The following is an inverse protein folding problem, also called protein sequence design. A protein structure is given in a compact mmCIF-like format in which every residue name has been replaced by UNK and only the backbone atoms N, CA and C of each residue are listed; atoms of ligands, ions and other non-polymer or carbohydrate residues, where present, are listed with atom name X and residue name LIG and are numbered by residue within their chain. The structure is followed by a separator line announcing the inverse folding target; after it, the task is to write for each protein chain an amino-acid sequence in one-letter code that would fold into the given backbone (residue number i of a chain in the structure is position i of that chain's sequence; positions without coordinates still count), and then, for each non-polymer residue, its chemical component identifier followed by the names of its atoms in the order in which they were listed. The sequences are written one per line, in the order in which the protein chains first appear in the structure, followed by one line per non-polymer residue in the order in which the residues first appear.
data_IF_531084035142
#
_entry.id   IF_531084035142
#
_cell.length_a   1.000
_cell.length_b   1.000
_cell.length_c   1.000
_cell.angle_alpha   90.00
_cell.angle_beta   90.00
_cell.angle_gamma   90.00
#
_symmetry.space_group_name_H-M   'P 1'
#
loop_
_entity.id
_entity.type
_entity.pdbx_description
1 polymer ?
#
# COMPACT_ATOMS: atom_id res chain seq x y z
N UNK A 1 15.75 5.25 -29.97
CA UNK A 1 15.37 4.01 -29.18
C UNK A 1 15.04 4.50 -27.89
N UNK A 2 13.80 4.67 -27.41
CA UNK A 2 13.71 5.10 -25.94
C UNK A 2 14.14 3.95 -25.32
N UNK A 3 15.13 3.77 -24.54
CA UNK A 3 15.66 3.06 -23.34
C UNK A 3 14.26 2.65 -22.34
N UNK A 4 14.19 0.99 -22.31
CA UNK A 4 13.42 0.69 -21.57
C UNK A 4 13.61 0.99 -20.22
N UNK A 5 13.09 2.14 -19.20
CA UNK A 5 13.20 1.81 -17.95
C UNK A 5 13.60 0.61 -17.32
N UNK A 6 15.05 0.09 -16.65
CA UNK A 6 15.08 -1.18 -15.72
C UNK A 6 14.32 -0.54 -14.53
N UNK A 7 13.33 -1.55 -14.05
CA UNK A 7 12.31 -1.48 -13.03
C UNK A 7 13.58 -2.17 -11.71
N UNK A 8 14.07 -1.06 -10.52
CA UNK A 8 14.01 -1.64 -9.33
C UNK A 8 13.48 -2.34 -8.34
N UNK A 9 13.05 -3.71 -7.17
CA UNK A 9 12.58 -4.07 -6.54
C UNK A 9 13.27 -4.12 -5.25
N UNK A 10 12.60 -4.15 -4.56
CA UNK A 10 13.26 -4.57 -2.77
C UNK A 10 11.87 -5.17 -2.38
N UNK A 11 12.52 -6.11 -1.47
CA UNK A 11 11.92 -6.88 -0.85
C UNK A 11 12.19 -6.89 0.71
N UNK A 12 11.65 -6.60 2.42
CA UNK A 12 11.97 -7.25 3.61
C UNK A 12 11.18 -8.70 4.13
N UNK A 13 10.56 -9.06 3.16
CA UNK A 13 9.76 -10.42 3.17
C UNK A 13 10.85 -11.73 2.42
N UNK A 14 11.13 -12.80 3.02
CA UNK A 14 11.71 -13.51 2.39
C UNK A 14 10.27 -14.81 1.93
N UNK A 15 10.15 -14.40 0.71
CA UNK A 15 9.03 -15.00 -0.10
C UNK A 15 9.34 -15.65 -1.32
N UNK A 16 9.76 -16.27 -1.80
CA UNK A 16 9.77 -17.25 -3.28
C UNK A 16 8.85 -16.64 -4.47
N UNK A 17 8.02 -16.91 -4.00
CA UNK A 17 6.92 -16.31 -5.09
C UNK A 17 7.30 -14.84 -5.53
N UNK A 18 6.91 -13.86 -4.15
CA UNK A 18 7.72 -12.70 -4.95
C UNK A 18 8.90 -12.19 -5.60
N UNK A 19 10.08 -13.02 -5.20
CA UNK A 19 11.65 -13.03 -5.98
C UNK A 19 11.36 -13.16 -7.48
N UNK A 20 10.55 -14.54 -7.97
CA UNK A 20 10.54 -15.48 -8.88
C UNK A 20 9.29 -14.31 -9.52
N UNK A 21 8.38 -13.81 -9.00
CA UNK A 21 7.66 -12.77 -9.59
C UNK A 21 8.21 -11.83 -10.57
N UNK A 22 9.05 -11.05 -9.41
CA UNK A 22 10.23 -9.99 -10.10
C UNK A 22 11.15 -10.12 -11.15
N UNK A 23 11.64 -10.96 -10.64
CA UNK A 23 12.79 -12.18 -11.28
C UNK A 23 11.73 -12.52 -13.04
N UNK A 24 10.93 -13.22 -13.25
CA UNK A 24 9.99 -13.23 -14.41
C UNK A 24 9.88 -11.81 -15.41
N UNK A 25 9.56 -10.97 -14.59
CA UNK A 25 9.42 -9.69 -15.27
C UNK A 25 11.11 -8.81 -15.76
N UNK A 26 11.64 -9.63 -15.55
CA UNK A 26 13.00 -9.21 -15.98
C UNK A 26 13.33 -7.35 -14.94
N UNK A 27 12.94 -7.58 -13.36
CA UNK A 27 13.30 -6.86 -12.68
C UNK A 27 14.33 -6.94 -11.94
N UNK A 28 15.58 -6.29 -11.74
CA UNK A 28 16.73 -6.31 -10.87
C UNK A 28 16.49 -5.35 -9.58
N UNK A 29 17.22 -6.59 -8.74
CA UNK A 29 17.21 -6.11 -7.17
C UNK A 29 18.13 -4.84 -7.00
N UNK A 30 17.27 -3.69 -6.11
CA UNK A 30 17.55 -2.51 -5.78
C UNK A 30 18.37 -2.32 -4.96
N UNK A 31 18.75 -0.90 -4.45
CA UNK A 31 19.32 -0.72 -2.97
C UNK A 31 18.04 -0.08 -2.25
N UNK A 32 18.66 0.04 -0.73
CA UNK A 32 17.90 1.34 0.10
C UNK A 32 18.18 2.54 0.02
N UNK A 33 18.83 2.72 -1.04
CA UNK A 33 18.77 4.53 -1.98
C UNK A 33 18.47 4.63 -2.89
N UNK A 34 18.28 3.26 -3.79
CA UNK A 34 17.67 3.84 -5.31
C UNK A 34 17.13 2.02 -5.08
N UNK A 35 15.52 2.42 -5.36
CA UNK A 35 14.48 1.83 -5.65
C UNK A 35 13.26 1.99 -6.36
N UNK A 36 12.84 1.56 -7.36
CA UNK A 36 11.43 1.85 -7.76
C UNK A 36 10.01 1.61 -6.75
N UNK A 37 9.77 0.11 -7.07
CA UNK A 37 8.95 -0.89 -6.00
C UNK A 37 9.84 -1.40 -4.92
N UNK A 38 8.81 -1.09 -3.87
CA UNK A 38 9.42 -2.09 -2.53
C UNK A 38 8.37 -2.43 -1.90
N UNK A 39 8.19 -3.74 -2.09
CA UNK A 39 7.34 -4.84 -1.54
C UNK A 39 7.67 -4.88 0.03
N UNK A 40 7.15 -4.02 0.98
CA UNK A 40 7.48 -4.27 2.50
C UNK A 40 6.26 -4.76 2.84
N UNK A 41 6.70 -5.33 4.44
CA UNK A 41 5.94 -6.05 5.92
C UNK A 41 5.23 -4.56 6.76
N UNK A 42 4.35 -5.12 7.09
CA UNK A 42 3.27 -4.20 7.56
C UNK A 42 4.34 -3.10 8.55
N UNK A 43 5.56 -3.73 9.36
CA UNK A 43 6.12 -3.08 10.07
C UNK A 43 7.11 -2.07 9.92
N UNK A 44 7.69 -2.31 8.70
CA UNK A 44 8.60 -1.48 7.87
C UNK A 44 8.21 -0.46 7.19
N UNK A 45 7.30 -0.66 6.62
CA UNK A 45 6.23 0.61 5.85
C UNK A 45 5.65 1.60 6.87
N UNK A 46 5.32 0.74 7.86
CA UNK A 46 5.06 2.32 9.00
C UNK A 46 6.00 3.14 9.57
N UNK A 47 7.52 2.52 9.47
CA UNK A 47 9.01 3.38 9.81
C UNK A 47 8.62 4.30 8.63
N UNK A 48 9.31 3.66 7.47
CA UNK A 48 9.23 4.07 5.76
C UNK A 48 8.02 5.53 5.66
N UNK A 49 6.97 5.56 6.41
CA UNK A 49 6.04 6.35 5.99
C UNK A 49 6.08 7.67 7.30
N UNK A 50 6.67 7.22 8.34
CA UNK A 50 7.34 7.73 9.36
C UNK A 50 8.32 8.83 9.03
N UNK A 51 9.47 8.17 8.63
CA UNK A 51 10.27 8.52 8.35
C UNK A 51 10.66 9.62 7.19
N UNK A 52 10.07 9.23 5.73
CA UNK A 52 10.22 9.99 5.08
C UNK A 52 9.23 9.92 3.55
N UNK A 53 9.29 10.96 3.13
CA UNK A 53 8.48 11.21 1.82
C UNK A 53 9.06 10.11 0.37
N UNK A 54 7.88 9.39 0.09
CA UNK A 54 8.46 8.79 -1.40
C UNK A 54 8.44 9.90 -2.45
N UNK A 55 9.74 9.63 -3.37
CA UNK A 55 9.98 10.36 -4.68
C UNK A 55 9.09 9.61 -5.45
N UNK A 56 8.43 10.16 -7.02
CA UNK A 56 7.76 10.02 -7.58
C UNK A 56 7.82 8.77 -8.21
N UNK A 57 8.79 8.66 -8.56
CA UNK A 57 9.78 6.89 -9.77
C UNK A 57 9.26 6.16 -7.94
N UNK A 58 8.98 6.26 -6.92
CA UNK A 58 8.72 5.20 -5.79
C UNK A 58 7.57 4.36 -5.45
N UNK A 59 6.77 3.32 -5.50
CA UNK A 59 6.14 2.76 -4.84
C UNK A 59 6.06 1.73 -4.04
N UNK A 60 4.84 1.51 -3.00
CA UNK A 60 5.27 0.55 -2.06
C UNK A 60 3.71 -0.07 -2.25
N UNK A 61 4.10 -1.28 -1.68
CA UNK A 61 2.68 -2.26 -2.13
C UNK A 61 1.27 -1.77 -0.77
N UNK A 62 1.35 -0.80 -0.26
CA UNK A 62 0.47 -0.50 1.44
C UNK A 62 0.36 1.44 1.26
N UNK A 63 -1.09 1.40 1.69
CA UNK A 63 -1.75 2.36 1.17
C UNK A 63 -1.39 3.58 2.92
N UNK A 64 -1.27 4.57 3.23
CA UNK A 64 -1.41 5.84 4.34
C UNK A 64 -2.43 4.98 4.98
N UNK A 65 -2.59 4.86 6.52
CA UNK A 65 -3.56 4.24 7.58
C UNK A 65 -4.47 3.15 7.06
N UNK A 66 -3.82 2.25 6.07
CA UNK A 66 -4.68 0.63 5.60
C UNK A 66 -5.53 0.72 6.85
N UNK A 67 -4.59 0.32 8.01
CA UNK A 67 -5.74 0.13 9.31
C UNK A 67 -6.50 0.36 9.61
N UNK A 68 -7.17 1.66 9.10
CA UNK A 68 -8.41 2.06 9.06
C UNK A 68 -9.73 1.36 8.85
N UNK A 69 -9.19 0.24 7.80
CA UNK A 69 -9.81 -0.45 7.09
C UNK A 69 -9.74 -2.24 7.23
N UNK A 70 -8.68 -2.08 7.49
CA UNK A 70 -8.17 -3.82 7.48
C UNK A 70 -8.46 -4.70 9.14
N UNK A 71 -8.30 -3.28 10.19
CA UNK A 71 -8.94 -3.82 11.24
C UNK A 71 -10.28 -3.41 11.81
N UNK A 72 -10.62 -5.04 12.41
CA UNK A 72 -11.76 -5.51 12.81
C UNK A 72 -12.44 -4.29 13.94
N UNK A 73 -11.97 -3.72 14.46
CA UNK A 73 -12.20 -2.98 15.64
C UNK A 73 -12.36 -1.64 15.17
N UNK A 74 -11.43 -1.24 14.18
CA UNK A 74 -11.78 0.12 13.10
C UNK A 74 -12.67 -0.04 12.50
N UNK A 75 -12.53 -1.08 11.35
CA UNK A 75 -14.05 -1.18 10.06
C UNK A 75 -14.99 -1.14 11.04
N UNK A 76 -15.31 -1.66 12.48
CA UNK A 76 -16.58 -1.52 12.96
C UNK A 76 -16.78 -0.30 12.86
N UNK A 77 -15.75 0.64 13.87
CA UNK A 77 -15.96 2.08 14.43
C UNK A 77 -16.34 2.86 12.84
N UNK A 78 -15.64 2.66 12.08
CA UNK A 78 -15.59 3.54 10.49
C UNK A 78 -17.56 3.39 10.08
N UNK A 79 -17.71 1.94 9.47
CA UNK A 79 -19.24 1.75 9.36
C UNK A 79 -20.03 1.98 9.58
N UNK A 80 -20.01 2.19 11.72
CA UNK A 80 -21.09 2.83 12.50
C UNK A 80 -20.82 4.65 12.09
N UNK A 81 -19.77 5.26 12.64
CA UNK A 81 -19.80 6.74 11.72
C UNK A 81 -20.34 6.88 10.39
N UNK A 82 -20.33 5.86 9.52
CA UNK A 82 -20.55 6.42 7.90
C UNK A 82 -22.19 5.86 8.07
N UNK A 83 -22.48 5.07 8.72
CA UNK A 83 -24.19 5.30 8.87
C UNK A 83 -24.72 6.16 9.10
N UNK A 84 -24.28 6.85 10.55
CA UNK A 84 -24.57 8.07 11.28
C UNK A 84 -24.45 9.46 10.43
N UNK A 85 -23.44 9.30 9.98
CA UNK A 85 -23.27 10.48 8.78
C UNK A 85 -24.20 10.66 7.93
N UNK A 86 -24.64 9.66 7.22
CA UNK A 86 -25.56 9.14 5.77
C UNK A 86 -26.88 9.47 6.32
N UNK A 87 -27.87 8.86 7.96
CA UNK A 87 -28.74 9.00 8.78
C UNK A 87 -28.72 10.77 8.76
N UNK A 88 -27.75 11.96 8.81
CA UNK A 88 -28.00 12.95 9.10
C UNK A 88 -28.17 14.03 7.76
N UNK A 89 -27.21 13.24 6.71
CA UNK A 89 -27.06 14.09 5.59
C UNK A 89 -28.27 13.55 4.21
N UNK A 90 -28.60 12.39 4.41
CA UNK A 90 -29.22 11.70 2.87
C UNK A 90 -29.68 10.01 3.50
N UNK A 91 -31.01 10.91 4.63
CA UNK A 91 -31.77 9.59 5.01
C UNK A 91 -32.56 8.42 3.97
N UNK A 92 -32.60 9.34 2.63
CA UNK A 92 -33.08 8.13 2.06
C UNK A 92 -32.63 7.05 1.29
N UNK A 93 -30.58 7.38 1.54
CA UNK A 93 -30.21 6.25 1.49
C UNK A 93 -29.86 5.06 2.03
N UNK A 94 -30.25 5.24 3.41
CA UNK A 94 -29.68 4.15 4.41
C UNK A 94 -30.50 2.48 3.72
N UNK A 95 -31.69 2.94 3.03
CA UNK A 95 -32.45 1.85 2.81
C UNK A 95 -31.78 0.66 1.66
N UNK A 96 -29.97 1.21 1.47
CA UNK A 96 -29.24 0.27 0.50
C UNK A 96 -28.25 0.14 1.45
N UNK A 97 -27.85 0.38 2.81
CA UNK A 97 -27.00 -0.03 3.82
C UNK A 97 -27.44 -1.19 4.53
#
# INVERSE_FOLDING_TARGET
MEKKKEVKWMTDIDKSCLKANFEKRGWVEGTVDDWNFYWAGVGNYRTLMESQRLNENQIVNHFPNHSELTRKDLMVKNIKRYKKEIEKTNPTELKYL
#
